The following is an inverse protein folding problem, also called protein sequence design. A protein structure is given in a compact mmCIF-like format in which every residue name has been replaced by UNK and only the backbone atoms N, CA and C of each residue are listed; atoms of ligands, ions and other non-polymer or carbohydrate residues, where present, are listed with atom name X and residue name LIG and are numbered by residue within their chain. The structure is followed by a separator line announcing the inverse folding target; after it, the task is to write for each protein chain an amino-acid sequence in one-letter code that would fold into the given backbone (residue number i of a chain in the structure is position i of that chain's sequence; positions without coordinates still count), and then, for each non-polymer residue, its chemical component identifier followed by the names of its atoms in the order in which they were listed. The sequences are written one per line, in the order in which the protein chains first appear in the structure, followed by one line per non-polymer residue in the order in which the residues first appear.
data_IF_603820038384
#
_entry.id   IF_603820038384
#
_cell.length_a   1.000
_cell.length_b   1.000
_cell.length_c   1.000
_cell.angle_alpha   90.00
_cell.angle_beta   90.00
_cell.angle_gamma   90.00
#
_symmetry.space_group_name_H-M   'P 1'
#
loop_
_entity.id
_entity.type
_entity.pdbx_description
1 polymer ?
#
# COMPACT_ATOMS: atom_id res chain seq x y z
N UNK A 1 6.94 14.22 -2.77
CA UNK A 1 7.18 15.47 -3.61
C UNK A 1 7.30 16.37 -2.41
N UNK A 2 8.17 17.57 -2.83
CA UNK A 2 8.69 18.37 -2.04
C UNK A 2 7.80 19.16 -1.37
N UNK A 3 6.59 19.10 -1.73
CA UNK A 3 5.19 19.52 -1.13
C UNK A 3 4.60 19.21 0.30
N UNK A 4 4.86 17.79 0.25
CA UNK A 4 4.82 17.21 1.77
C UNK A 4 6.08 17.34 2.86
N UNK A 5 7.03 17.56 1.92
CA UNK A 5 7.85 18.14 2.96
C UNK A 5 7.39 19.19 3.70
N UNK A 6 6.74 20.28 2.84
CA UNK A 6 6.79 21.73 3.48
C UNK A 6 5.36 21.61 4.42
N UNK A 7 4.45 20.36 3.84
CA UNK A 7 3.02 20.83 4.49
C UNK A 7 2.87 20.53 5.62
N UNK A 8 3.55 19.90 7.17
CA UNK A 8 4.04 19.85 7.76
C UNK A 8 3.96 21.40 8.73
N UNK A 9 4.62 22.05 7.97
CA UNK A 9 5.28 23.39 8.46
C UNK A 9 3.69 24.32 8.39
N UNK A 10 2.78 24.28 7.86
CA UNK A 10 1.34 24.67 7.83
C UNK A 10 0.69 24.44 9.01
N UNK A 11 -0.41 25.59 9.47
CA UNK A 11 -1.33 24.86 10.43
C UNK A 11 -2.38 24.34 9.68
N UNK A 12 -3.50 23.65 10.64
CA UNK A 12 -4.58 22.83 9.79
C UNK A 12 -5.74 23.46 8.70
N UNK A 13 -6.01 24.50 9.12
CA UNK A 13 -6.67 25.21 8.25
C UNK A 13 -5.62 25.76 7.16
N UNK A 14 -4.59 26.12 6.73
CA UNK A 14 -4.01 26.41 5.71
C UNK A 14 -3.53 24.94 4.69
N UNK A 15 -3.54 23.45 5.77
CA UNK A 15 -3.38 23.11 5.04
C UNK A 15 -4.61 22.40 4.59
N UNK A 16 -6.06 22.12 5.25
CA UNK A 16 -7.37 22.13 4.16
C UNK A 16 -7.56 22.95 3.09
N UNK A 17 -7.29 24.50 3.33
CA UNK A 17 -7.34 24.85 2.21
C UNK A 17 -6.29 25.11 1.06
N UNK A 18 -4.93 24.41 1.28
CA UNK A 18 -4.20 23.88 0.06
C UNK A 18 -4.83 22.67 -0.45
N UNK A 19 -5.47 21.41 0.26
CA UNK A 19 -5.70 20.26 -0.18
C UNK A 19 -7.27 20.90 -1.25
N UNK A 20 -7.97 21.33 -0.02
CA UNK A 20 -9.34 21.59 -0.72
C UNK A 20 -9.33 22.26 -2.49
N UNK A 21 -8.05 22.79 -2.92
CA UNK A 21 -7.78 23.41 -4.02
C UNK A 21 -6.86 22.64 -4.76
N UNK A 22 -6.45 21.16 -4.56
CA UNK A 22 -5.78 20.39 -5.38
C UNK A 22 -6.42 19.50 -6.44
N UNK A 23 -6.24 19.05 -7.62
CA UNK A 23 -7.32 18.38 -8.66
C UNK A 23 -7.33 16.91 -7.87
N UNK A 24 -8.34 16.13 -8.09
CA UNK A 24 -7.88 14.98 -8.57
C UNK A 24 -7.21 14.49 -9.80
N UNK A 25 -6.15 14.04 -9.42
CA UNK A 25 -4.97 13.62 -10.12
C UNK A 25 -4.14 12.61 -9.30
N UNK A 26 -3.24 11.90 -10.31
CA UNK A 26 -2.24 10.92 -9.61
C UNK A 26 -0.90 11.34 -8.56
N UNK A 27 -1.09 12.98 -8.66
CA UNK A 27 0.51 13.76 -8.03
C UNK A 27 -0.47 14.02 -6.92
N UNK A 28 -1.80 14.12 -6.59
CA UNK A 28 -2.53 14.32 -5.20
C UNK A 28 -2.83 13.18 -4.43
N UNK A 29 -3.17 11.80 -5.07
CA UNK A 29 -2.55 10.77 -4.76
C UNK A 29 -1.07 10.33 -3.79
N UNK A 30 -0.15 10.63 -5.17
CA UNK A 30 1.12 10.19 -4.18
C UNK A 30 1.45 11.45 -3.38
N UNK A 31 1.11 12.81 -2.97
CA UNK A 31 1.04 13.77 -2.15
C UNK A 31 0.58 13.07 -0.62
N UNK A 32 -0.61 12.16 -1.01
CA UNK A 32 -1.46 12.01 0.20
C UNK A 32 -0.81 10.66 1.53
N UNK A 33 0.16 9.62 -0.03
CA UNK A 33 0.81 8.80 0.65
C UNK A 33 2.17 8.94 1.14
N UNK A 34 2.55 10.08 0.60
CA UNK A 34 3.82 10.78 1.80
C UNK A 34 3.32 11.61 3.17
N UNK A 35 2.59 12.00 2.87
CA UNK A 35 2.03 12.44 4.18
C UNK A 35 1.76 11.64 5.93
N UNK A 36 1.86 12.41 6.67
CA UNK A 36 1.72 11.63 7.93
C UNK A 36 0.33 10.72 8.37
N UNK A 37 0.34 9.77 8.70
CA UNK A 37 -1.54 9.17 8.03
C UNK A 37 -2.10 10.03 9.07
N UNK A 38 -2.10 10.76 9.92
CA UNK A 38 -3.32 10.92 11.21
C UNK A 38 -3.35 12.44 10.53
N UNK A 39 -2.65 12.94 8.98
CA UNK A 39 -2.68 14.21 8.09
C UNK A 39 -3.72 13.52 7.35
N UNK A 40 -3.55 12.69 6.78
CA UNK A 40 -4.01 12.05 5.45
C UNK A 40 -5.53 11.94 5.90
N UNK A 41 -5.97 10.83 6.85
CA UNK A 41 -7.15 10.80 7.74
C UNK A 41 -7.95 11.97 7.55
N UNK A 42 -7.22 13.47 8.09
CA UNK A 42 -8.11 14.19 8.58
C UNK A 42 -8.82 15.14 7.11
N UNK A 43 -7.74 15.25 6.43
CA UNK A 43 -8.00 16.06 5.07
C UNK A 43 -8.90 14.86 4.12
N UNK A 44 -8.83 13.58 4.16
CA UNK A 44 -9.98 12.93 3.76
C UNK A 44 -11.18 12.72 4.64
N UNK A 45 -11.11 12.68 5.44
CA UNK A 45 -12.81 12.77 6.11
C UNK A 45 -13.43 14.09 6.25
N UNK A 46 -12.38 15.11 5.98
CA UNK A 46 -12.94 17.10 5.61
C UNK A 46 -13.55 16.86 4.22
N UNK A 47 -13.24 15.96 3.23
CA UNK A 47 -13.79 15.84 2.15
C UNK A 47 -15.10 15.31 1.47
N UNK A 48 -15.64 15.66 0.92
CA UNK A 48 -17.12 15.13 0.48
C UNK A 48 -16.68 13.41 -0.30
N UNK A 49 -17.64 12.30 0.55
CA UNK A 49 -17.55 11.02 -0.53
C UNK A 49 -16.96 11.71 -2.33
N UNK A 50 -17.81 12.31 -3.01
CA UNK A 50 -17.93 12.56 -4.44
C UNK A 50 -16.54 12.70 -4.70
N UNK A 51 -16.04 13.83 -3.93
CA UNK A 51 -14.34 14.61 -4.44
C UNK A 51 -13.69 13.15 -4.07
N UNK A 52 -13.55 12.41 -2.95
CA UNK A 52 -12.49 11.12 -3.07
C UNK A 52 -12.87 10.44 -3.67
N UNK A 53 -14.11 9.78 -4.53
CA UNK A 53 -14.44 8.66 -5.46
C UNK A 53 -13.57 9.58 -6.41
N UNK A 54 -13.74 10.50 -6.97
CA UNK A 54 -12.51 11.19 -8.17
C UNK A 54 -11.08 11.06 -8.08
N UNK A 55 -10.81 10.92 -7.18
CA UNK A 55 -9.12 11.07 -6.63
C UNK A 55 -8.98 9.53 -6.44
N UNK A 56 -9.85 9.12 -6.21
CA UNK A 56 -9.45 7.35 -5.90
C UNK A 56 -9.64 6.88 -7.29
N UNK A 57 -10.43 6.99 -8.22
CA UNK A 57 -10.30 6.74 -9.81
C UNK A 57 -8.94 7.52 -10.61
N UNK A 58 -7.72 8.21 -9.63
CA UNK A 58 -6.58 8.28 -10.57
C UNK A 58 -5.46 7.70 -9.62
N UNK A 59 -5.73 6.81 -8.58
CA UNK A 59 -4.88 5.96 -7.67
C UNK A 59 -5.19 4.38 -8.22
N UNK A 60 -3.94 3.54 -8.25
CA UNK A 60 -3.86 2.71 -8.06
C UNK A 60 -4.41 1.01 -7.20
N UNK A 61 -5.17 0.18 -7.34
CA UNK A 61 -5.83 -0.60 -6.69
C UNK A 61 -5.66 -0.44 -5.71
N UNK A 62 -4.06 -0.52 -5.14
CA UNK A 62 -3.62 -0.98 -3.71
C UNK A 62 -3.13 0.21 -2.89
N UNK A 63 -3.47 1.81 -3.62
CA UNK A 63 -3.64 2.80 -2.66
C UNK A 63 -5.19 3.21 -2.90
N UNK A 64 -5.85 2.78 -3.36
CA UNK A 64 -7.50 2.83 -3.00
C UNK A 64 -7.82 1.69 -1.77
N UNK A 65 -6.98 0.53 -1.88
CA UNK A 65 -7.29 0.12 -0.71
C UNK A 65 -6.86 0.66 0.65
N UNK A 66 -5.36 1.10 0.17
CA UNK A 66 -5.01 1.91 1.57
C UNK A 66 -6.01 2.90 1.77
N UNK A 67 -6.14 3.98 1.10
CA UNK A 67 -6.91 4.97 1.50
C UNK A 67 -7.95 4.49 2.44
N UNK A 68 -8.71 3.94 1.69
CA UNK A 68 -10.04 3.16 2.32
C UNK A 68 -10.39 2.49 3.55
N UNK A 69 -8.79 1.73 3.84
CA UNK A 69 -9.04 1.23 4.74
C UNK A 69 -8.61 2.32 6.09
N UNK A 70 -7.50 3.78 5.92
CA UNK A 70 -7.29 4.43 6.96
C UNK A 70 -8.56 5.22 7.47
N UNK A 71 -9.60 5.21 6.50
CA UNK A 71 -10.86 6.18 6.68
C UNK A 71 -11.62 5.45 7.82
N UNK A 72 -12.70 6.17 8.20
CA UNK A 72 -14.07 5.84 9.10
C UNK A 72 -15.14 4.69 8.50
N UNK A 73 -14.97 3.38 8.22
CA UNK A 73 -15.81 2.25 7.74
C UNK A 73 -16.72 3.51 6.87
N UNK A 74 -17.81 3.78 7.72
CA UNK A 74 -18.97 4.45 7.37
C UNK A 74 -18.84 5.39 5.92
N UNK A 75 -17.14 6.23 6.40
CA UNK A 75 -17.21 7.03 5.41
C UNK A 75 -16.54 6.09 4.25
N UNK A 76 -15.78 5.09 4.54
CA UNK A 76 -15.46 4.39 3.23
C UNK A 76 -16.44 3.81 2.28
N UNK A 77 -17.46 3.52 2.95
CA UNK A 77 -18.21 3.02 2.51
C UNK A 77 -19.37 3.70 1.48
N UNK A 78 -19.75 4.94 2.05
CA UNK A 78 -20.37 6.40 1.52
C UNK A 78 -19.21 6.53 -0.33
N UNK A 79 -18.11 6.24 -0.41
CA UNK A 79 -17.33 6.49 -1.38
C UNK A 79 -17.53 5.60 -2.14
N UNK A 80 -16.98 4.82 -1.87
CA UNK A 80 -16.87 2.72 -2.88
C UNK A 80 -18.80 2.98 -3.28
N UNK A 81 -19.44 3.26 -3.00
CA UNK A 81 -20.85 3.32 -3.04
C UNK A 81 -20.68 4.58 -4.54
N UNK A 82 -20.00 5.19 -4.71
CA UNK A 82 -20.21 5.94 -6.04
C UNK A 82 -18.98 5.89 -7.13
N UNK A 83 -18.43 4.32 -7.01
CA UNK A 83 -17.66 4.01 -7.83
C UNK A 83 -17.93 2.96 -8.55
N UNK A 84 -17.59 2.49 -9.55
CA UNK A 84 -18.14 1.83 -11.18
C UNK A 84 -18.46 0.17 -9.94
N UNK A 85 -19.25 -0.45 -10.73
CA UNK A 85 -19.55 -1.92 -9.77
C UNK A 85 -18.63 -2.76 -9.91
N UNK A 86 -17.80 -2.44 -10.86
CA UNK A 86 -16.47 -3.60 -11.16
C UNK A 86 -15.30 -2.79 -10.09
N UNK A 87 -15.31 -1.98 -9.80
CA UNK A 87 -14.36 -0.98 -9.26
C UNK A 87 -14.64 -1.51 -7.44
N UNK A 88 -15.94 -0.97 -7.08
CA UNK A 88 -16.29 -1.71 -5.96
C UNK A 88 -15.91 -3.47 -5.52
N UNK A 89 -16.37 -4.25 -6.40
CA UNK A 89 -16.09 -5.32 -6.14
C UNK A 89 -14.96 -5.99 -5.97
N UNK A 90 -13.98 -4.99 -6.35
CA UNK A 90 -12.38 -5.41 -6.44
C UNK A 90 -12.05 -4.69 -5.44
N UNK A 91 -12.23 -3.12 -4.80
CA UNK A 91 -12.04 -2.77 -3.72
C UNK A 91 -11.78 -3.46 -2.62
N UNK A 92 -13.78 -3.96 -2.25
CA UNK A 92 -14.22 -4.80 -1.60
C UNK A 92 -13.10 -6.13 -1.10
N UNK A 93 -12.93 -6.52 -2.11
CA UNK A 93 -12.45 -7.91 -2.09
C UNK A 93 -10.58 -7.71 -1.76
N UNK A 94 -10.06 -6.27 -1.82
CA UNK A 94 -8.74 -5.98 -1.36
C UNK A 94 -9.20 -6.04 -0.51
N UNK A 95 -10.04 -4.93 0.00
CA UNK A 95 -10.22 -4.95 1.72
C UNK A 95 -10.66 -5.66 2.46
N UNK A 96 -10.88 -7.21 2.26
CA UNK A 96 -11.19 -8.46 2.76
C UNK A 96 -9.90 -8.97 3.33
N UNK A 97 -8.49 -8.49 2.54
CA UNK A 97 -7.33 -9.25 3.09
C UNK A 97 -6.90 -8.46 4.33
N UNK A 98 -5.86 -9.06 5.09
CA UNK A 98 -5.23 -8.72 6.37
C UNK A 98 -4.47 -7.56 5.88
N UNK A 99 -4.09 -6.31 6.73
CA UNK A 99 -3.08 -5.29 6.35
C UNK A 99 -2.19 -5.14 5.86
N UNK A 100 -1.42 -6.49 6.80
CA UNK A 100 0.17 -6.50 6.44
C UNK A 100 0.06 -7.88 5.52
N UNK A 101 -0.79 -7.97 4.37
CA UNK A 101 -0.52 -9.18 3.33
C UNK A 101 -0.86 -8.53 1.69
N UNK A 102 -0.06 -9.38 1.09
CA UNK A 102 0.05 -9.63 0.01
C UNK A 102 -1.26 -9.13 -1.05
N UNK A 103 -2.47 -9.59 -0.84
CA UNK A 103 -3.39 -9.43 -1.20
C UNK A 103 -4.14 -7.65 -1.23
N UNK A 104 -3.41 -6.72 -0.01
CA UNK A 104 -3.71 -5.26 0.23
C UNK A 104 -2.74 -4.72 -0.66
N UNK A 105 -1.37 -5.64 -1.15
CA UNK A 105 -0.41 -4.52 -1.40
C UNK A 105 -0.31 -4.83 -2.77
N UNK A 106 -0.99 -5.42 -3.48
CA UNK A 106 -0.83 -5.68 -4.69
C UNK A 106 -1.45 -5.03 -6.21
N UNK A 107 -1.19 -4.66 -6.95
CA UNK A 107 -1.64 -4.35 -8.22
C UNK A 107 -2.44 -5.33 -8.94
N UNK A 108 -3.61 -4.68 -9.38
CA UNK A 108 -4.56 -5.83 -10.10
C UNK A 108 -4.30 -5.51 -11.11
N UNK A 109 -4.38 -4.55 -11.98
CA UNK A 109 -4.26 -3.99 -13.34
C UNK A 109 -2.51 -4.52 -13.39
N UNK A 110 -2.66 -5.39 -14.25
CA UNK A 110 -1.31 -6.76 -14.58
C UNK A 110 -1.33 -7.01 -15.96
N UNK A 111 -0.43 -6.51 -16.85
CA UNK A 111 0.13 -6.49 -18.37
C UNK A 111 -0.15 -7.88 -19.05
N UNK A 112 -0.83 -8.71 -19.15
CA UNK A 112 -1.10 -10.26 -19.37
C UNK A 112 -1.51 -10.30 -20.52
N UNK A 113 -0.47 -11.18 -21.39
CA UNK A 113 -0.84 -12.02 -22.66
C UNK A 113 -1.02 -13.61 -22.63
N UNK A 114 -1.57 -13.84 -23.92
CA UNK A 114 -1.94 -15.39 -23.56
C UNK A 114 -0.61 -16.14 -24.45
N UNK A 115 -0.23 -17.36 -23.51
CA UNK A 115 1.14 -17.75 -24.06
C UNK A 115 1.62 -17.96 -25.36
N UNK A 116 0.62 -18.47 -26.21
CA UNK A 116 0.50 -18.60 -27.35
C UNK A 116 0.71 -17.15 -28.72
N UNK A 117 0.73 -16.34 -27.91
CA UNK A 117 1.17 -14.91 -28.42
C UNK A 117 2.59 -14.78 -28.79
N UNK A 118 2.84 -14.33 -30.31
CA UNK A 118 4.00 -14.01 -30.83
C UNK A 118 5.05 -12.89 -30.02
N UNK A 119 6.23 -12.86 -29.63
CA UNK A 119 6.85 -12.04 -29.30
C UNK A 119 6.46 -10.07 -29.93
N UNK A 120 6.31 -10.83 -31.41
CA UNK A 120 5.84 -8.98 -32.09
C UNK A 120 4.39 -8.86 -31.56
N UNK A 121 3.52 -9.08 -31.29
CA UNK A 121 2.36 -8.89 -31.10
C UNK A 121 2.18 -8.74 -29.97
N UNK A 122 2.90 -9.16 -28.85
CA UNK A 122 3.04 -8.72 -27.31
C UNK A 122 4.22 -7.29 -27.25
N UNK A 123 5.18 -7.04 -28.28
CA UNK A 123 5.57 -5.97 -27.86
C UNK A 123 4.83 -4.61 -29.20
N UNK A 124 3.83 -4.93 -29.70
CA UNK A 124 3.09 -4.08 -30.09
C UNK A 124 1.82 -3.60 -28.83
N UNK A 125 1.46 -4.78 -28.55
CA UNK A 125 0.00 -4.57 -26.88
C UNK A 125 0.76 -3.79 -26.30
N UNK A 126 1.88 -3.66 -25.76
CA UNK A 126 2.72 -3.36 -24.65
C UNK A 126 2.65 -1.67 -25.08
N UNK A 127 2.77 -1.20 -26.46
CA UNK A 127 3.26 0.02 -26.96
C UNK A 127 1.78 1.17 -27.23
N UNK A 128 0.72 -0.01 -27.27
CA UNK A 128 -0.64 0.55 -27.22
C UNK A 128 -1.23 0.77 -25.76
N UNK A 129 -0.46 0.70 -24.59
CA UNK A 129 -0.50 0.67 -23.36
C UNK A 129 -0.39 1.86 -22.71
N UNK A 130 -1.57 3.11 -22.49
CA UNK A 130 -0.91 4.26 -22.35
C UNK A 130 -0.47 4.09 -20.57
N UNK A 131 -1.48 3.28 -20.09
CA UNK A 131 -1.51 3.41 -18.75
C UNK A 131 -0.48 2.66 -17.79
N UNK A 132 0.31 1.22 -18.85
CA UNK A 132 1.07 0.22 -18.38
C UNK A 132 2.72 1.09 -17.59
N UNK A 133 1.77 1.46 -16.38
CA UNK A 133 2.55 1.80 -15.45
C UNK A 133 4.17 0.70 -14.94
N UNK A 134 5.35 0.80 -15.17
CA UNK A 134 5.81 -0.42 -14.65
C UNK A 134 6.15 -1.47 -14.87
N UNK A 135 6.29 -1.68 -16.29
CA UNK A 135 5.91 -3.40 -17.26
C UNK A 135 7.32 -3.47 -17.06
N UNK A 136 8.32 -4.03 -15.97
CA UNK A 136 9.16 -4.80 -15.72
C UNK A 136 9.70 -6.50 -16.73
N UNK A 137 8.12 -7.18 -16.62
CA UNK A 137 7.50 -7.87 -16.11
C UNK A 137 6.28 -8.45 -17.57
N UNK A 138 6.19 -8.85 -18.46
CA UNK A 138 5.28 -9.17 -19.11
C UNK A 138 4.77 -10.97 -18.71
N UNK A 139 3.54 -11.58 -18.06
CA UNK A 139 3.08 -12.31 -17.51
C UNK A 139 2.14 -13.06 -18.48
N UNK A 140 2.19 -13.96 -18.60
CA UNK A 140 1.56 -15.00 -20.05
C UNK A 140 0.82 -16.06 -18.72
N UNK A 141 -0.35 -16.13 -19.39
CA UNK A 141 -2.13 -17.06 -19.57
C UNK A 141 -2.04 -17.93 -20.37
N UNK A 142 -2.66 -19.16 -19.35
CA UNK A 142 -3.34 -20.28 -20.56
C UNK A 142 -5.04 -19.93 -20.35
N UNK A 143 -5.40 -20.64 -21.61
CA UNK A 143 -6.64 -20.90 -21.66
C UNK A 143 -7.79 -20.60 -20.43
N UNK A 144 -7.39 -21.19 -19.54
CA UNK A 144 -7.70 -21.71 -18.24
C UNK A 144 -7.87 -20.24 -17.52
N UNK A 145 -7.07 -19.01 -17.98
CA UNK A 145 -6.52 -17.38 -16.86
C UNK A 145 -5.46 -18.20 -16.25
N UNK A 146 -4.77 -19.42 -15.97
CA UNK A 146 -3.82 -19.62 -15.07
C UNK A 146 -2.52 -18.75 -15.50
N UNK A 147 -1.53 -18.55 -14.44
CA UNK A 147 -0.07 -17.85 -14.55
C UNK A 147 0.63 -19.20 -15.26
N UNK A 148 1.22 -19.10 -16.30
CA UNK A 148 2.21 -20.33 -16.92
C UNK A 148 3.59 -20.05 -17.01
N UNK A 149 3.72 -18.20 -17.15
CA UNK A 149 4.98 -17.66 -17.34
C UNK A 149 5.38 -16.59 -16.81
N UNK A 150 6.34 -16.22 -17.14
CA UNK A 150 7.29 -14.57 -17.04
C UNK A 150 8.29 -14.32 -17.66
N UNK A 151 7.64 -13.33 -18.32
CA UNK A 151 8.90 -13.03 -18.98
C UNK A 151 9.58 -11.39 -18.98
N UNK A 152 10.75 -10.84 -18.98
CA UNK A 152 11.64 -9.73 -19.08
C UNK A 152 11.66 -9.06 -20.05
N UNK A 153 10.87 -7.78 -19.79
CA UNK A 153 11.18 -6.83 -21.22
C UNK A 153 12.19 -7.37 -22.08
N UNK A 154 13.59 -7.16 -21.54
CA UNK A 154 14.59 -7.78 -22.14
C UNK A 154 14.55 -8.52 -22.81
N UNK A 155 14.39 -9.98 -22.16
CA UNK A 155 14.12 -11.02 -23.34
C UNK A 155 13.03 -10.78 -24.54
N UNK A 156 11.95 -9.98 -24.05
CA UNK A 156 11.10 -9.66 -25.17
C UNK A 156 11.48 -8.92 -26.42
N UNK A 157 12.15 -8.37 -25.71
CA UNK A 157 12.70 -7.16 -27.03
C UNK A 157 13.71 -7.79 -27.72
N UNK A 158 14.70 -8.80 -27.38
CA UNK A 158 15.56 -9.28 -27.92
C UNK A 158 15.63 -10.46 -28.45
N UNK A 159 14.28 -11.11 -28.60
CA UNK A 159 13.43 -12.21 -28.95
C UNK A 159 13.32 -12.24 -30.67
N UNK A 160 13.52 -13.21 -31.07
CA UNK A 160 12.60 -12.74 -32.70
C UNK A 160 11.10 -12.82 -32.85
N UNK A 161 10.83 -11.63 -33.42
CA UNK A 161 9.22 -11.46 -33.40
C UNK A 161 8.34 -12.69 -33.49
N UNK A 162 8.90 -13.72 -34.21
CA UNK A 162 7.94 -14.73 -34.65
C UNK A 162 7.83 -15.39 -33.59
N UNK A 163 8.73 -15.66 -32.91
CA UNK A 163 8.53 -16.62 -31.49
C UNK A 163 7.41 -16.22 -30.60
N UNK A 164 7.40 -17.84 -29.99
CA UNK A 164 6.11 -17.55 -29.07
C UNK A 164 6.42 -17.33 -28.25
N UNK A 165 5.58 -16.92 -27.44
CA UNK A 165 5.86 -16.31 -25.60
C UNK A 165 5.90 -17.53 -24.88
N UNK A 166 5.29 -18.71 -24.86
CA UNK A 166 5.80 -19.92 -24.41
C UNK A 166 6.80 -21.00 -24.47
N UNK A 167 7.46 -20.44 -25.62
CA UNK A 167 9.11 -20.90 -25.76
C UNK A 167 10.18 -20.32 -25.43
N UNK A 168 9.64 -18.56 -24.34
CA UNK A 168 10.92 -17.64 -23.91
C UNK A 168 10.67 -17.56 -22.84
N UNK A 169 9.35 -17.99 -22.21
CA UNK A 169 8.80 -17.54 -21.05
C UNK A 169 9.33 -18.65 -19.84
N UNK A 170 9.97 -17.86 -19.20
CA UNK A 170 10.16 -18.56 -17.11
C UNK A 170 8.62 -19.35 -16.73
N UNK A 171 9.19 -20.54 -16.70
CA UNK A 171 8.41 -21.49 -16.26
C UNK A 171 8.27 -21.52 -14.54
N UNK A 172 9.60 -21.31 -14.10
CA UNK A 172 10.23 -21.46 -12.75
C UNK A 172 9.32 -19.89 -11.97
N UNK A 173 8.41 -19.72 -11.63
CA UNK A 173 7.61 -18.76 -10.80
C UNK A 173 7.54 -18.66 -9.35
N UNK A 174 7.97 -17.51 -8.92
CA UNK A 174 8.00 -17.34 -7.75
C UNK A 174 6.96 -16.66 -7.44
N UNK A 175 5.27 -17.09 -6.90
CA UNK A 175 4.67 -16.55 -6.41
C UNK A 175 4.17 -16.89 -5.27
N UNK A 176 3.34 -15.62 -4.79
CA UNK A 176 2.58 -15.88 -3.65
C UNK A 176 1.22 -15.77 -3.43
N UNK A 177 0.90 -15.86 -2.10
CA UNK A 177 -0.65 -16.54 -2.02
C UNK A 177 -1.65 -14.41 -1.68
N UNK A 178 -2.64 -14.63 -1.79
CA UNK A 178 -2.98 -12.92 -1.09
C UNK A 178 -2.46 -12.95 0.48
N UNK A 179 -3.20 -14.14 1.16
CA UNK A 179 -2.71 -14.06 3.04
C UNK A 179 -1.23 -14.09 3.35
N UNK A 180 -0.38 -14.00 2.11
CA UNK A 180 1.57 -14.04 2.31
C UNK A 180 1.51 -12.60 3.15
N UNK A 181 2.20 -13.41 4.17
CA UNK A 181 2.79 -11.68 5.29
C UNK A 181 3.86 -10.62 4.49
N UNK A 182 3.76 -9.57 4.22
CA UNK A 182 4.09 -8.60 3.46
C UNK A 182 5.97 -8.60 3.92
N UNK A 183 6.42 -8.85 4.68
CA UNK A 183 7.85 -9.67 5.10
C UNK A 183 8.45 -10.92 4.45
N UNK A 184 7.34 -11.61 4.38
CA UNK A 184 7.90 -12.90 3.70
C UNK A 184 7.78 -12.43 1.86
N UNK A 185 6.74 -11.70 1.63
CA UNK A 185 6.86 -11.01 0.24
C UNK A 185 8.67 -9.94 0.21
N UNK A 186 8.90 -9.62 0.68
CA UNK A 186 10.28 -8.49 0.82
C UNK A 186 11.18 -9.90 1.08
N UNK A 187 11.18 -10.91 1.79
CA UNK A 187 11.97 -11.76 1.65
C UNK A 187 12.59 -12.47 0.40
N UNK A 188 11.73 -12.62 -0.45
CA UNK A 188 11.51 -13.48 -1.57
C UNK A 188 12.44 -12.13 -2.26
N UNK A 189 11.43 -10.93 -2.49
CA UNK A 189 11.99 -10.10 -3.29
C UNK A 189 13.91 -9.93 -3.16
N UNK A 190 14.09 -9.69 -2.11
CA UNK A 190 15.44 -9.31 -1.67
C UNK A 190 16.08 -10.70 -2.07
N UNK A 191 15.69 -11.83 -1.78
CA UNK A 191 16.32 -13.13 -2.19
C UNK A 191 16.49 -13.24 -3.58
N UNK A 192 16.00 -13.24 -4.44
CA UNK A 192 15.91 -13.26 -5.96
C UNK A 192 16.31 -12.04 -6.44
N UNK A 193 16.30 -10.85 -6.28
CA UNK A 193 16.16 -9.45 -6.56
C UNK A 193 15.51 -9.46 -7.60
N UNK A 194 14.32 -9.89 -7.31
CA UNK A 194 12.71 -9.63 -8.26
C UNK A 194 12.40 -8.29 -8.20
N UNK A 195 12.11 -7.60 -9.01
CA UNK A 195 11.31 -6.42 -9.39
C UNK A 195 9.90 -6.26 -8.91
N UNK A 196 9.26 -7.29 -9.55
CA UNK A 196 7.80 -7.50 -9.18
C UNK A 196 7.41 -9.23 -8.86
N UNK A 197 6.46 -9.72 -7.99
CA UNK A 197 6.38 -11.01 -7.59
C UNK A 197 5.08 -11.14 -7.60
N UNK A 198 4.37 -12.06 -8.62
CA UNK A 198 2.90 -12.32 -8.79
C UNK A 198 2.28 -12.55 -7.91
N UNK A 199 0.96 -12.54 -7.66
CA UNK A 199 -0.10 -12.94 -6.26
C UNK A 199 -1.02 -14.10 -7.11
N UNK A 200 -1.02 -14.79 -6.57
CA UNK A 200 -2.14 -16.19 -7.57
C UNK A 200 -2.70 -16.45 -6.19
N UNK A 201 -4.42 -17.20 -6.92
CA UNK A 201 -5.08 -17.54 -6.28
C UNK A 201 -4.60 -19.26 -5.93
N UNK A 202 -6.07 -19.88 -4.90
CA UNK A 202 -5.40 -21.51 -4.70
C UNK A 202 -5.61 -22.46 -6.52
N UNK A 203 -5.87 -22.18 -7.13
CA UNK A 203 -6.27 -22.48 -8.63
C UNK A 203 -5.06 -22.20 -9.32
N UNK A 204 -4.15 -21.30 -9.38
CA UNK A 204 -2.63 -20.10 -9.66
C UNK A 204 -3.10 -19.35 -11.42
N UNK A 205 -4.85 -18.68 -10.72
CA UNK A 205 -5.17 -17.71 -11.64
C UNK A 205 -3.88 -16.62 -10.47
N UNK A 206 -3.76 -15.17 -11.64
CA UNK A 206 -3.37 -14.19 -11.40
C UNK A 206 -4.03 -13.20 -10.81
N UNK A 207 -3.86 -13.12 -9.68
CA UNK A 207 -4.99 -11.66 -9.11
C UNK A 207 -4.11 -10.49 -9.01
N UNK A 208 -2.70 -10.23 -8.67
CA UNK A 208 -2.22 -9.04 -9.60
C UNK A 208 -0.71 -9.55 -9.36
N UNK A 209 0.45 -8.01 -9.39
CA UNK A 209 1.75 -8.26 -8.50
C UNK A 209 1.96 -7.43 -7.61
N UNK A 210 3.00 -7.44 -7.35
CA UNK A 210 3.36 -6.57 -6.20
C UNK A 210 4.72 -6.10 -6.16
N UNK A 211 5.07 -4.98 -6.67
CA UNK A 211 6.01 -3.91 -6.88
C UNK A 211 7.72 -4.17 -6.00
N UNK A 212 8.51 -3.57 -6.08
CA UNK A 212 9.59 -3.55 -5.16
C UNK A 212 9.40 -2.41 -4.24
N UNK A 213 8.93 -1.52 -5.13
CA UNK A 213 9.09 0.01 -4.75
C UNK A 213 7.57 0.17 -3.28
N UNK A 214 6.24 -0.69 -3.95
CA UNK A 214 5.83 -0.88 -2.91
C UNK A 214 6.14 -1.83 -1.63
N UNK A 215 6.88 -2.94 -1.90
CA UNK A 215 7.04 -3.60 -0.47
C UNK A 215 8.48 -2.37 0.93
N UNK A 216 9.09 -1.83 -0.27
CA UNK A 216 10.36 -0.95 0.04
C UNK A 216 9.43 0.19 1.06
N UNK A 217 8.31 0.87 0.65
CA UNK A 217 7.36 1.77 1.36
C UNK A 217 6.71 0.66 2.74
N UNK A 218 6.13 -0.40 2.38
CA UNK A 218 5.45 -0.76 3.30
C UNK A 218 6.37 -1.48 4.50
N UNK A 219 7.41 -1.86 4.03
CA UNK A 219 8.52 -2.13 5.35
C UNK A 219 9.16 -0.95 5.95
N UNK A 220 9.42 0.34 5.16
CA UNK A 220 9.62 1.37 6.15
C UNK A 220 9.02 1.97 7.01
N UNK A 221 7.50 1.54 6.67
CA UNK A 221 6.08 2.11 7.55
C UNK A 221 5.95 0.94 8.82
N UNK A 222 6.44 -0.37 8.59
CA UNK A 222 6.36 -1.13 9.35
C UNK A 222 7.55 -0.80 10.69
N UNK A 223 8.64 -0.73 10.43
CA UNK A 223 10.15 -0.26 10.89
C UNK A 223 9.03 0.99 12.00
N UNK A 224 8.92 1.97 10.72
CA UNK A 224 8.51 3.47 12.01
C UNK A 224 7.71 3.22 13.12
N UNK A 225 6.39 2.11 12.52
CA UNK A 225 5.22 1.60 13.67
C UNK A 225 5.91 1.57 14.37
N UNK A 226 6.85 -0.19 14.34
CA UNK A 226 7.44 -0.51 15.49
C UNK A 226 8.43 0.24 16.37
N UNK A 227 9.38 0.92 16.05
CA UNK A 227 9.70 2.35 16.60
C UNK A 227 9.35 3.37 17.57
N UNK A 228 7.87 3.73 17.17
CA UNK A 228 6.95 4.70 17.56
C UNK A 228 6.61 3.79 18.78
N UNK A 229 5.71 2.62 18.56
CA UNK A 229 5.16 1.74 19.35
C UNK A 229 6.00 1.52 20.22
N UNK A 230 7.54 0.77 20.70
CA UNK A 230 8.18 0.98 21.43
C UNK A 230 8.77 2.29 22.32
N UNK A 231 8.95 3.53 21.23
CA UNK A 231 9.11 4.24 21.89
C UNK A 231 7.91 4.72 23.64
N UNK A 232 6.45 4.94 22.50
CA UNK A 232 5.50 4.71 23.37
C UNK A 232 5.38 3.69 24.69
N UNK A 233 6.29 2.54 24.57
CA UNK A 233 5.84 1.21 25.44
C UNK A 233 6.61 2.19 26.85
N UNK A 234 8.43 2.88 26.32
CA UNK A 234 8.96 3.28 27.11
C UNK A 234 8.54 4.31 27.88
N UNK A 235 7.95 4.96 27.35
CA UNK A 235 7.20 6.79 27.56
C UNK A 235 6.03 6.02 28.85
N UNK A 236 5.51 4.69 29.33
CA UNK A 236 4.07 4.42 29.71
C UNK A 236 3.20 4.45 28.87
N UNK A 237 2.95 4.74 27.81
CA UNK A 237 1.69 5.38 26.81
C UNK A 237 0.57 4.11 26.72
N UNK A 238 1.53 2.93 26.53
CA UNK A 238 0.73 1.79 25.95
C UNK A 238 0.90 1.28 24.46
N UNK A 239 0.23 0.39 24.10
CA UNK A 239 -0.22 -0.29 22.67
C UNK A 239 -0.81 0.63 21.72
N UNK A 240 -1.55 1.67 22.12
CA UNK A 240 -3.00 1.84 21.44
C UNK A 240 -2.34 2.91 20.90
N UNK A 241 -2.52 2.72 19.39
CA UNK A 241 -2.51 3.37 18.19
C UNK A 241 -3.03 4.87 18.40
N UNK A 242 -4.60 4.58 18.86
CA UNK A 242 -5.55 5.51 19.32
C UNK A 242 -5.10 6.52 20.29
N UNK A 243 -4.18 6.48 21.09
CA UNK A 243 -3.59 7.16 21.90
C UNK A 243 -3.28 8.70 21.41
N UNK A 244 -2.31 8.26 20.01
CA UNK A 244 -2.11 9.95 19.59
C UNK A 244 -2.86 10.53 18.56
N UNK A 245 -4.18 10.26 18.82
CA UNK A 245 -5.52 10.78 18.00
C UNK A 245 -6.01 11.30 19.07
N UNK A 246 -6.48 10.93 20.64
CA UNK A 246 -6.94 11.60 21.71
C UNK A 246 -6.60 12.85 21.79
N UNK A 247 -7.97 13.67 22.39
CA UNK A 247 -7.48 14.98 23.01
C UNK A 247 -6.84 14.93 24.36
N UNK A 248 -5.46 15.72 24.42
CA UNK A 248 -4.76 15.92 25.12
C UNK A 248 -5.18 15.41 26.64
N UNK A 249 -6.32 15.59 27.11
CA UNK A 249 -6.63 15.66 28.08
C UNK A 249 -7.05 13.65 28.80
N UNK A 250 -7.29 13.43 27.61
CA UNK A 250 -7.60 11.51 27.37
C UNK A 250 -6.08 10.94 27.41
N UNK A 251 -4.80 11.44 26.47
CA UNK A 251 -3.56 11.27 27.10
C UNK A 251 -3.20 11.54 28.13
N UNK A 252 -3.59 12.65 28.59
CA UNK A 252 -3.20 12.62 30.02
C UNK A 252 -3.67 11.78 31.13
N UNK A 253 -4.76 11.74 30.92
CA UNK A 253 -5.23 10.61 31.86
C UNK A 253 -4.75 9.10 32.12
N UNK A 254 -4.35 8.99 30.66
CA UNK A 254 -3.63 7.35 30.35
C UNK A 254 -2.31 7.54 30.85
N UNK A 255 -1.78 8.51 30.84
CA UNK A 255 -0.40 8.61 31.43
C UNK A 255 -0.04 8.86 32.95
N UNK A 256 -1.23 9.74 33.64
CA UNK A 256 -0.82 9.93 34.77
C UNK A 256 -1.05 9.04 35.57
N UNK A 257 -1.18 7.72 36.00
CA UNK A 257 -1.04 6.40 36.57
C UNK A 257 0.64 6.59 36.37
N UNK A 258 0.77 6.18 35.36
CA UNK A 258 2.65 5.53 35.29
C UNK A 258 3.52 7.07 35.99
N UNK A 259 3.23 8.23 35.25
CA UNK A 259 3.93 8.92 36.42
C UNK A 259 4.30 9.24 38.00
N UNK A 260 2.57 8.87 38.41
CA UNK A 260 2.74 8.76 39.25
C UNK A 260 3.18 7.58 39.85
N UNK A 261 3.01 6.41 39.61
CA UNK A 261 4.24 5.57 39.78
C UNK A 261 6.00 5.81 40.16
N UNK A 262 6.28 6.23 38.49
CA UNK A 262 7.75 6.91 38.54
C UNK A 262 7.96 7.41 39.57
N UNK A 263 7.26 8.38 40.07
CA UNK A 263 7.17 9.72 40.97
C UNK A 263 7.25 8.72 42.16
N UNK A 264 6.85 7.60 42.93
CA UNK A 264 6.80 7.35 44.06
C UNK A 264 7.79 6.39 44.01
N UNK A 265 8.41 5.76 43.11
CA UNK A 265 9.30 4.97 42.87
C UNK A 265 10.67 5.95 42.92
N UNK A 266 10.74 7.09 42.74
CA UNK A 266 11.72 8.18 42.68
C UNK A 266 12.03 8.64 43.71
N UNK A 267 11.17 9.11 45.05
CA UNK A 267 11.21 8.99 46.08
C UNK A 267 11.14 7.81 47.31
N UNK A 268 11.11 7.49 47.09
CA UNK A 268 11.47 5.59 47.46
C UNK A 268 12.90 5.60 47.25
N UNK A 269 13.00 5.55 46.20
CA UNK A 269 14.84 5.52 45.90
C UNK A 269 15.66 6.92 46.77
N UNK A 270 15.32 7.38 46.56
CA UNK A 270 15.53 9.06 47.14
C UNK A 270 15.82 8.91 48.75
N UNK A 271 14.96 7.82 49.44
CA UNK A 271 14.76 7.68 50.47
C UNK A 271 15.78 6.72 51.11
N UNK A 272 16.29 5.78 49.91
CA UNK A 272 17.02 4.58 50.33
C UNK A 272 18.73 4.97 50.25
N UNK A 273 18.60 5.91 49.42
CA UNK A 273 19.82 6.33 48.86
C UNK A 273 20.44 7.38 49.91
N UNK A 274 19.24 8.24 50.73
CA UNK A 274 19.67 9.41 51.46
C UNK A 274 19.66 8.88 52.87
N UNK A 275 19.48 7.57 53.16
CA UNK A 275 20.14 6.95 54.19
C UNK A 275 21.24 5.94 54.05
#
# INVERSE_FOLDING_TARGET
SDLALIFRYFNETEQDAIFINMSASESTVEFLNELDESITIRLLENETPERLAEILQEASSNEQAYLMGIVDEKFANSVIELLQVEEQEELEEMMAYPEDSAGILMYTDVFTLHEDTKAREAIYALQDQEDAEMVFYLYTLDDDARLTGVISLRDLVTTPGDTMLKDIMSKNIQAVRPETDQEEVARIVSQYNFLAVPVVDSEEHLLGIITVDSIVDSIVDVIREEATEDFLQLAGAGKDREILLKSSWENARVRLPWLFASWVGGILAAFIIGV
#
